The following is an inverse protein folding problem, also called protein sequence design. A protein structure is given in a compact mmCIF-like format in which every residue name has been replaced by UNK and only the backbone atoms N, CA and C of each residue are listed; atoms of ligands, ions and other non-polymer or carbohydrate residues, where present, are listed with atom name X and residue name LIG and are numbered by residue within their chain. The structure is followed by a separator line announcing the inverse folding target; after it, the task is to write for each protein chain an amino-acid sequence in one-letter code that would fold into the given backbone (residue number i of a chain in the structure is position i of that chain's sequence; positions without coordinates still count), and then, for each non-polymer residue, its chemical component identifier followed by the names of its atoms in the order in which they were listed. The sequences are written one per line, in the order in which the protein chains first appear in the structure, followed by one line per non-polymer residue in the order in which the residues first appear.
data_IF_815338955350
#
_entry.id   IF_815338955350
#
_cell.length_a   1.000
_cell.length_b   1.000
_cell.length_c   1.000
_cell.angle_alpha   90.00
_cell.angle_beta   90.00
_cell.angle_gamma   90.00
#
_symmetry.space_group_name_H-M   'P 1'
#
loop_
_entity.id
_entity.type
_entity.pdbx_description
1 polymer ?
#
# COMPACT_ATOMS: atom_id res chain seq x y z
N UNK A 1 -37.44 5.59 3.76
CA UNK A 1 -36.85 4.72 3.72
C UNK A 1 -35.97 3.75 3.24
N UNK A 2 -34.68 4.55 3.65
CA UNK A 2 -33.35 4.04 3.03
C UNK A 2 -32.81 2.59 3.24
N UNK A 3 -33.08 1.56 2.58
CA UNK A 3 -32.75 0.10 2.75
C UNK A 3 -31.11 0.25 2.87
N UNK A 4 -30.82 -0.03 4.21
CA UNK A 4 -29.44 -0.61 4.49
C UNK A 4 -28.86 -2.12 4.27
N UNK A 5 -28.26 -2.07 2.76
CA UNK A 5 -27.48 -2.95 2.16
C UNK A 5 -26.33 -3.34 3.46
N UNK A 6 -26.54 -3.99 3.67
CA UNK A 6 -25.62 -4.61 4.71
C UNK A 6 -24.35 -5.20 3.95
N UNK A 7 -22.89 -4.85 4.20
CA UNK A 7 -22.42 -5.51 3.28
C UNK A 7 -22.32 -6.83 3.23
N UNK A 8 -21.89 -7.58 2.33
CA UNK A 8 -21.89 -8.86 1.63
C UNK A 8 -20.53 -9.18 2.35
N UNK A 9 -20.45 -10.34 3.53
CA UNK A 9 -19.35 -10.72 4.28
C UNK A 9 -18.22 -11.22 3.19
N UNK A 10 -17.23 -10.80 2.99
CA UNK A 10 -16.12 -10.68 2.28
C UNK A 10 -15.50 -12.32 2.13
N UNK A 11 -16.06 -13.15 1.42
CA UNK A 11 -15.29 -14.63 1.46
C UNK A 11 -14.28 -15.06 1.83
N UNK A 12 -13.45 -13.82 1.67
CA UNK A 12 -12.19 -14.37 2.75
C UNK A 12 -12.18 -14.30 4.06
N UNK A 13 -13.48 -13.93 4.76
CA UNK A 13 -13.80 -14.02 6.91
C UNK A 13 -14.22 -15.10 7.09
N UNK A 14 -14.37 -16.23 5.86
CA UNK A 14 -15.15 -17.67 6.42
C UNK A 14 -13.68 -18.37 7.25
N UNK A 15 -14.38 -18.90 8.73
CA UNK A 15 -13.33 -19.54 9.29
C UNK A 15 -12.90 -20.66 8.69
N UNK A 16 -13.49 -21.49 7.62
CA UNK A 16 -12.91 -22.81 7.05
C UNK A 16 -11.52 -22.06 6.12
N UNK A 17 -12.09 -21.33 5.60
CA UNK A 17 -10.77 -21.00 4.44
C UNK A 17 -9.70 -20.36 5.69
N UNK A 18 -9.71 -19.42 6.49
CA UNK A 18 -8.53 -19.14 7.71
C UNK A 18 -8.07 -20.27 8.31
N UNK A 19 -8.80 -21.81 8.17
CA UNK A 19 -8.23 -22.34 8.85
C UNK A 19 -7.48 -23.21 7.68
N UNK A 20 -8.09 -23.41 6.73
CA UNK A 20 -7.57 -24.22 5.77
C UNK A 20 -6.10 -23.84 4.89
N UNK A 21 -6.16 -22.22 5.28
CA UNK A 21 -5.03 -21.59 4.79
C UNK A 21 -3.67 -21.65 5.92
N UNK A 22 -4.45 -21.61 7.23
CA UNK A 22 -3.18 -21.96 8.16
C UNK A 22 -2.30 -23.24 7.69
N UNK A 23 -3.51 -24.83 7.45
CA UNK A 23 -2.84 -25.80 7.18
C UNK A 23 -1.72 -25.94 6.03
N UNK A 24 -2.53 -25.16 4.76
CA UNK A 24 -1.86 -25.03 3.84
C UNK A 24 -0.29 -24.54 3.90
N UNK A 25 -0.20 -23.30 4.95
CA UNK A 25 1.37 -23.28 4.99
C UNK A 25 2.22 -23.82 5.71
N UNK A 26 1.91 -24.53 6.10
CA UNK A 26 2.61 -25.84 7.18
C UNK A 26 3.09 -26.91 6.30
N UNK A 27 2.20 -27.31 5.44
CA UNK A 27 1.87 -28.43 4.36
C UNK A 27 3.53 -28.45 3.63
N UNK A 28 4.21 -29.62 3.35
CA UNK A 28 4.91 -29.71 2.28
C UNK A 28 4.32 -29.40 0.98
N UNK A 29 5.05 -29.25 -0.40
CA UNK A 29 4.35 -28.70 -1.56
C UNK A 29 3.73 -29.43 -2.36
N UNK A 30 4.73 -31.13 -2.20
CA UNK A 30 3.77 -32.09 -2.84
C UNK A 30 2.56 -32.81 -1.93
N UNK A 31 2.80 -32.46 -0.63
CA UNK A 31 1.59 -32.51 0.66
C UNK A 31 0.31 -31.70 -0.21
N UNK A 32 0.71 -30.74 -0.06
CA UNK A 32 -0.17 -29.57 -0.52
C UNK A 32 -1.26 -29.58 -1.92
N UNK A 33 -0.20 -30.18 -2.66
CA UNK A 33 -0.73 -30.46 -4.68
C UNK A 33 -1.58 -31.93 -4.18
N UNK A 34 -1.06 -32.80 -3.36
CA UNK A 34 -1.79 -34.04 -3.33
C UNK A 34 -3.42 -33.62 -2.41
N UNK A 35 -3.02 -32.62 -1.75
CA UNK A 35 -4.57 -31.86 -0.64
C UNK A 35 -5.49 -31.26 -1.56
N UNK A 36 -5.17 -30.17 -2.46
CA UNK A 36 -5.53 -30.08 -3.25
C UNK A 36 -6.09 -30.82 -4.67
N UNK A 37 -5.65 -31.95 -4.97
CA UNK A 37 -6.62 -33.20 -5.50
C UNK A 37 -7.94 -33.09 -5.44
N UNK A 38 -7.32 -33.82 -3.77
CA UNK A 38 -8.39 -34.26 -3.31
C UNK A 38 -9.58 -33.48 -3.00
N UNK A 39 -9.48 -32.33 -2.85
CA UNK A 39 -10.67 -31.01 -2.95
C UNK A 39 -11.54 -30.69 -4.47
N UNK A 40 -10.95 -31.00 -5.38
CA UNK A 40 -11.40 -30.58 -6.57
C UNK A 40 -12.33 -32.39 -6.96
N UNK A 41 -11.95 -32.95 -6.73
CA UNK A 41 -12.97 -33.54 -6.91
C UNK A 41 -14.36 -34.04 -5.80
N UNK A 42 -14.19 -33.21 -5.29
CA UNK A 42 -15.41 -33.02 -4.13
C UNK A 42 -15.72 -31.65 -4.15
N UNK A 43 -15.46 -31.00 -4.84
CA UNK A 43 -15.96 -29.56 -5.34
C UNK A 43 -17.00 -29.41 -6.61
N UNK A 44 -15.90 -30.29 -7.33
CA UNK A 44 -16.69 -30.68 -9.09
C UNK A 44 -17.98 -31.92 -8.94
N UNK A 45 -17.74 -32.41 -7.78
CA UNK A 45 -18.97 -33.65 -7.60
C UNK A 45 -20.53 -32.95 -7.25
N UNK A 46 -21.03 -33.12 -8.42
CA UNK A 46 -22.80 -32.66 -7.94
C UNK A 46 -23.69 -33.21 -7.28
N UNK A 47 -23.30 -34.27 -6.75
CA UNK A 47 -24.14 -35.25 -5.87
C UNK A 47 -23.51 -34.93 -4.59
N UNK A 48 -22.52 -34.63 -4.82
CA UNK A 48 -21.74 -34.38 -3.25
C UNK A 48 -22.69 -33.21 -2.09
N UNK A 49 -22.94 -33.34 -1.21
CA UNK A 49 -23.46 -32.54 -0.03
C UNK A 49 -23.38 -30.64 -0.21
N UNK A 50 -24.07 -29.78 -0.25
CA UNK A 50 -23.70 -29.01 -0.93
C UNK A 50 -22.99 -27.91 0.00
N UNK A 51 -22.85 -28.40 1.52
CA UNK A 51 -22.07 -27.72 2.52
C UNK A 51 -20.49 -28.43 2.49
N UNK A 52 -20.17 -29.79 1.71
CA UNK A 52 -18.78 -30.44 1.66
C UNK A 52 -18.75 -29.80 0.70
N UNK A 53 -19.44 -29.54 -0.56
CA UNK A 53 -18.78 -29.12 -1.84
C UNK A 53 -18.49 -27.39 -1.85
N UNK A 54 -19.36 -26.83 -0.27
CA UNK A 54 -18.35 -25.41 0.02
C UNK A 54 -17.01 -25.38 0.33
N UNK A 55 -17.03 -26.22 1.50
CA UNK A 55 -15.87 -26.23 2.43
C UNK A 55 -14.98 -27.04 1.45
N UNK A 56 -15.08 -27.60 0.74
CA UNK A 56 -13.73 -28.52 -0.68
C UNK A 56 -13.67 -26.89 -1.44
N UNK A 57 -14.60 -26.23 -2.08
CA UNK A 57 -14.12 -24.89 -2.39
C UNK A 57 -13.24 -23.92 -1.55
N UNK A 58 -13.59 -23.55 -0.13
CA UNK A 58 -12.95 -22.79 0.46
C UNK A 58 -11.22 -23.11 0.25
N UNK A 59 -11.31 -24.55 1.04
CA UNK A 59 -10.04 -25.55 1.46
C UNK A 59 -9.40 -25.65 -0.40
N UNK A 60 -9.63 -25.60 -1.01
CA UNK A 60 -9.31 -25.65 -2.58
C UNK A 60 -8.56 -24.11 -2.67
N UNK A 61 -9.80 -23.29 -2.90
CA UNK A 61 -8.65 -22.03 -2.62
C UNK A 61 -7.52 -21.62 -2.00
N UNK A 62 -7.58 -21.85 -0.68
CA UNK A 62 -6.75 -21.52 0.04
C UNK A 62 -5.59 -22.43 -0.32
N UNK A 63 -5.51 -23.47 -0.53
CA UNK A 63 -4.72 -24.73 -1.13
C UNK A 63 -3.61 -23.78 -2.35
N UNK A 64 -5.04 -23.41 -3.54
CA UNK A 64 -4.51 -22.93 -4.65
C UNK A 64 -3.28 -21.21 -4.54
N UNK A 65 -4.09 -20.53 -3.46
CA UNK A 65 -3.50 -19.38 -3.12
C UNK A 65 -2.14 -19.58 -2.33
N UNK A 66 -1.88 -20.30 -1.52
CA UNK A 66 -0.36 -20.72 -1.27
C UNK A 66 0.52 -21.47 -2.19
N UNK A 67 0.09 -22.21 -2.89
CA UNK A 67 0.84 -22.74 -4.36
C UNK A 67 1.53 -21.69 -4.77
N UNK A 68 0.33 -20.97 -5.22
CA UNK A 68 0.68 -19.35 -6.14
C UNK A 68 2.00 -18.84 -5.44
N UNK A 69 0.94 -18.50 -3.97
CA UNK A 69 2.62 -17.78 -3.22
C UNK A 69 3.55 -18.45 -3.05
N UNK A 70 3.77 -20.03 -2.71
CA UNK A 70 5.01 -20.55 -3.28
C UNK A 70 6.35 -20.55 -4.60
N UNK A 71 5.16 -20.43 -5.68
CA UNK A 71 5.38 -20.33 -7.10
C UNK A 71 5.76 -18.94 -7.28
N UNK A 72 5.74 -17.77 -6.46
CA UNK A 72 5.85 -16.50 -6.67
C UNK A 72 7.08 -16.58 -5.86
N UNK A 73 7.33 -17.24 -4.81
CA UNK A 73 8.58 -16.83 -3.79
C UNK A 73 9.59 -17.66 -4.39
N UNK A 74 9.48 -18.65 -4.94
CA UNK A 74 10.42 -19.60 -5.92
C UNK A 74 11.21 -18.95 -6.72
N UNK A 75 10.03 -17.84 -8.12
CA UNK A 75 10.61 -17.21 -8.78
C UNK A 75 11.58 -16.26 -8.26
N UNK A 76 10.79 -15.54 -7.34
CA UNK A 76 11.47 -14.23 -6.90
C UNK A 76 13.03 -14.94 -7.00
N UNK A 77 12.84 -16.20 -5.97
CA UNK A 77 14.42 -16.50 -5.55
C UNK A 77 15.58 -16.69 -6.42
N UNK A 78 14.78 -17.35 -7.54
CA UNK A 78 15.55 -17.99 -8.59
C UNK A 78 15.49 -16.38 -9.93
N UNK A 79 15.13 -14.99 -9.26
CA UNK A 79 15.46 -13.91 -10.23
C UNK A 79 14.52 -14.15 -11.46
N UNK A 80 13.44 -14.83 -11.55
CA UNK A 80 12.57 -14.66 -12.49
C UNK A 80 10.99 -14.34 -12.09
N UNK A 81 11.10 -13.71 -11.22
CA UNK A 81 9.91 -12.69 -11.21
C UNK A 81 9.05 -12.14 -12.30
N UNK A 82 7.55 -12.20 -12.61
CA UNK A 82 7.21 -11.24 -13.24
C UNK A 82 7.67 -9.78 -13.23
N UNK A 83 7.51 -9.14 -14.50
CA UNK A 83 8.01 -8.06 -14.40
C UNK A 83 7.20 -6.80 -13.37
N UNK A 84 5.52 -7.03 -13.24
CA UNK A 84 5.45 -6.33 -12.27
C UNK A 84 6.09 -6.29 -10.40
N UNK A 85 6.83 -7.71 -10.47
CA UNK A 85 7.41 -7.85 -8.82
C UNK A 85 8.57 -7.24 -9.04
N UNK A 86 9.70 -7.19 -10.25
CA UNK A 86 10.75 -6.49 -10.51
C UNK A 86 10.11 -4.58 -10.56
N UNK A 87 8.98 -4.41 -10.79
CA UNK A 87 8.53 -3.20 -10.81
C UNK A 87 8.62 -2.89 -9.68
N UNK A 88 8.19 -3.40 -8.57
CA UNK A 88 7.51 -3.14 -7.38
C UNK A 88 8.71 -2.93 -6.29
N UNK A 89 9.81 -3.99 -6.83
CA UNK A 89 10.76 -3.59 -5.82
C UNK A 89 12.10 -2.30 -6.40
N UNK A 90 11.94 -2.21 -7.50
CA UNK A 90 12.20 -1.21 -8.14
C UNK A 90 11.78 0.41 -7.89
N UNK A 91 10.05 0.32 -7.82
CA UNK A 91 9.72 1.48 -7.31
C UNK A 91 9.63 1.94 -5.88
N UNK A 92 9.56 0.32 -5.02
CA UNK A 92 9.80 0.72 -3.80
C UNK A 92 11.25 1.48 -3.47
N UNK A 93 12.30 0.75 -3.84
CA UNK A 93 13.42 1.50 -3.90
C UNK A 93 13.79 3.19 -3.70
N UNK A 94 12.65 3.39 -5.21
CA UNK A 94 12.84 4.55 -5.81
C UNK A 94 11.93 5.57 -4.79
N UNK A 95 11.01 5.15 -4.27
CA UNK A 95 10.18 5.61 -3.78
C UNK A 95 11.10 6.54 -1.91
N UNK A 96 11.93 5.12 -1.46
CA UNK A 96 12.62 5.45 -0.63
C UNK A 96 13.56 6.83 -0.74
N UNK A 97 14.27 6.78 -1.86
CA UNK A 97 14.78 7.87 -2.46
C UNK A 97 14.75 8.81 -2.69
N UNK A 98 13.28 8.78 -3.09
CA UNK A 98 12.48 10.19 -3.33
C UNK A 98 12.11 11.03 -1.96
N UNK A 99 11.72 9.88 -1.05
CA UNK A 99 11.19 10.16 0.37
C UNK A 99 12.76 11.33 1.26
N UNK A 100 13.94 10.41 1.40
CA UNK A 100 14.69 10.95 1.32
C UNK A 100 15.27 12.72 0.82
N UNK A 101 15.07 12.66 -0.10
CA UNK A 101 15.61 13.32 -1.39
C UNK A 101 13.86 14.88 -1.55
N UNK A 102 13.02 14.84 -0.79
CA UNK A 102 11.66 15.58 -1.26
C UNK A 102 11.55 16.18 -0.11
N UNK A 103 11.42 17.60 0.24
CA UNK A 103 11.13 17.93 1.01
C UNK A 103 9.26 18.68 0.88
N UNK A 104 8.37 18.18 1.90
CA UNK A 104 7.22 18.10 1.76
C UNK A 104 6.97 19.45 2.08
N UNK A 105 7.30 20.43 2.81
CA UNK A 105 6.88 21.61 2.67
C UNK A 105 7.06 22.39 1.37
N UNK A 106 7.94 21.71 0.31
CA UNK A 106 8.22 22.12 -0.76
C UNK A 106 6.63 21.69 -2.05
N UNK A 107 6.93 20.35 -1.51
CA UNK A 107 4.67 19.91 -2.35
C UNK A 107 4.04 19.99 -2.01
N UNK A 108 3.82 21.18 -1.21
CA UNK A 108 2.86 21.82 -0.92
C UNK A 108 2.66 22.95 -1.29
N UNK A 109 3.98 24.08 -1.89
CA UNK A 109 4.31 25.13 -2.21
C UNK A 109 3.57 24.74 -3.81
N UNK A 110 4.02 24.04 -4.12
CA UNK A 110 4.29 23.37 -5.74
C UNK A 110 2.31 22.84 -5.75
N UNK A 111 1.78 22.16 -5.11
CA UNK A 111 0.37 22.57 -5.12
C UNK A 111 -0.15 23.84 -4.88
N UNK A 112 0.04 24.93 -4.67
CA UNK A 112 -0.22 26.07 -4.54
C UNK A 112 -1.03 26.68 -3.03
N UNK A 113 -0.38 25.63 -2.49
CA UNK A 113 -0.67 25.58 -0.74
C UNK A 113 0.62 26.22 0.61
N UNK A 114 0.25 27.57 0.59
CA UNK A 114 1.36 28.69 1.00
C UNK A 114 1.49 27.62 2.87
N UNK A 115 2.62 27.70 2.94
CA UNK A 115 3.55 27.57 3.72
C UNK A 115 4.47 28.35 4.47
N UNK A 116 4.37 28.21 6.01
CA UNK A 116 4.73 29.12 6.81
C UNK A 116 6.07 28.56 7.69
N UNK A 117 7.52 28.93 7.60
CA UNK A 117 8.56 28.38 8.56
C UNK A 117 7.82 28.98 9.94
N UNK A 118 7.61 28.34 11.01
CA UNK A 118 6.97 28.66 12.24
C UNK A 118 8.68 27.96 13.70
N UNK A 119 9.57 27.59 13.13
CA UNK A 119 10.29 26.60 14.07
C UNK A 119 11.55 25.99 13.33
N UNK A 120 11.49 24.80 14.63
CA UNK A 120 11.66 23.95 14.18
C UNK A 120 11.86 22.90 15.35
N UNK A 121 11.40 21.45 15.10
CA UNK A 121 10.81 20.31 15.99
C UNK A 121 12.16 19.86 17.01
N UNK A 122 11.97 20.37 18.48
CA UNK A 122 13.26 19.81 19.43
C UNK A 122 13.49 19.02 19.23
N UNK A 123 12.84 17.42 18.65
CA UNK A 123 13.59 16.50 18.57
C UNK A 123 14.07 15.89 17.79
N UNK A 124 13.69 16.02 16.03
CA UNK A 124 14.47 15.62 15.02
C UNK A 124 15.70 17.21 14.88
N UNK A 125 15.29 18.42 15.44
CA UNK A 125 16.07 19.46 14.74
C UNK A 125 15.62 19.35 13.49
N UNK A 126 14.92 18.94 12.56
CA UNK A 126 14.22 19.48 11.44
C UNK A 126 13.53 20.75 11.55
N UNK A 127 13.18 21.23 10.39
CA UNK A 127 12.36 22.65 9.92
C UNK A 127 11.01 22.32 10.71
N UNK A 128 10.25 23.52 10.84
CA UNK A 128 8.70 23.10 11.15
C UNK A 128 8.16 24.27 10.84
N UNK A 129 6.94 23.54 9.48
CA UNK A 129 6.28 24.21 9.15
C UNK A 129 4.68 24.26 9.14
N UNK A 130 3.77 25.59 9.11
CA UNK A 130 2.41 25.51 9.08
C UNK A 130 2.12 26.05 8.14
N UNK A 131 0.58 25.51 7.79
CA UNK A 131 -0.11 25.56 6.51
C UNK A 131 -1.46 25.26 6.25
N UNK A 132 -2.08 25.62 5.91
CA UNK A 132 -3.65 24.73 5.30
C UNK A 132 -3.49 23.05 4.53
N UNK A 133 -4.42 23.01 5.79
CA UNK A 133 -5.02 21.45 5.52
C UNK A 133 -5.56 21.16 4.23
N UNK A 134 -5.15 20.25 3.08
CA UNK A 134 -5.63 20.11 1.75
C UNK A 134 -6.90 19.25 1.83
N UNK A 135 -6.92 18.24 3.12
CA UNK A 135 -8.17 16.89 3.40
C UNK A 135 -9.14 17.98 3.90
N UNK A 136 -8.81 18.90 5.31
CA UNK A 136 -10.27 19.22 5.69
C UNK A 136 -10.36 20.80 5.47
N UNK A 137 -9.32 21.21 5.23
CA UNK A 137 -9.50 22.70 4.73
C UNK A 137 -9.54 23.91 5.47
N UNK A 138 -9.17 23.44 6.58
CA UNK A 138 -8.93 24.46 8.02
C UNK A 138 -8.11 25.01 8.76
N UNK A 139 -7.82 25.93 8.38
CA UNK A 139 -6.94 26.78 9.01
C UNK A 139 -5.72 27.11 8.41
N UNK A 140 -4.80 27.98 8.28
CA UNK A 140 -3.69 28.08 8.01
C UNK A 140 -2.16 27.38 9.38
N UNK A 141 -2.62 26.97 10.40
CA UNK A 141 -2.02 26.79 10.86
C UNK A 141 -2.31 25.58 11.44
N UNK A 142 -2.87 24.89 10.27
CA UNK A 142 -3.70 23.47 11.23
C UNK A 142 -2.64 21.92 10.88
N UNK A 143 -2.14 22.54 9.71
CA UNK A 143 -1.39 21.35 9.02
C UNK A 143 0.30 21.56 9.55
N UNK A 144 0.77 20.64 9.87
CA UNK A 144 2.42 20.66 10.69
C UNK A 144 2.99 19.57 9.59
N UNK A 145 3.94 20.33 9.05
CA UNK A 145 4.91 19.74 8.17
C UNK A 145 6.20 20.00 9.12
N UNK A 146 7.57 18.53 8.63
CA UNK A 146 8.99 19.05 8.71
C UNK A 146 9.31 18.85 7.58
N UNK A 147 10.66 19.07 7.33
CA UNK A 147 11.63 19.03 6.55
C UNK A 147 12.66 18.01 6.73
N UNK A 148 13.12 17.64 5.92
CA UNK A 148 14.44 16.94 5.80
C UNK A 148 14.60 15.33 5.31
N UNK A 149 14.87 14.08 5.58
CA UNK A 149 14.80 12.79 5.02
C UNK A 149 13.55 12.16 5.71
N UNK A 150 12.49 11.63 5.04
CA UNK A 150 11.31 11.19 5.19
C UNK A 150 10.71 12.03 6.10
N UNK A 151 10.72 13.36 5.61
CA UNK A 151 9.36 14.52 6.32
C UNK A 151 8.29 14.20 6.55
N UNK A 152 7.12 14.30 7.21
CA UNK A 152 5.56 14.11 7.23
C UNK A 152 5.13 15.31 7.70
N UNK A 153 3.82 14.79 7.21
CA UNK A 153 2.65 16.33 7.63
C UNK A 153 2.18 15.55 8.88
N UNK A 154 1.14 16.16 9.40
CA UNK A 154 0.12 16.02 10.51
C UNK A 154 -0.78 17.36 10.30
N UNK A 155 -2.45 16.96 10.57
CA UNK A 155 -3.23 17.77 10.97
C UNK A 155 -3.67 17.34 11.87
N UNK A 156 -4.02 18.64 13.11
CA UNK A 156 -4.12 18.69 14.10
C UNK A 156 -5.68 18.73 14.34
N UNK A 157 -6.27 18.48 12.88
CA UNK A 157 -7.66 19.00 13.22
C UNK A 157 -8.25 17.55 12.69
N UNK A 158 -8.03 17.06 11.44
CA UNK A 158 -8.77 15.45 10.67
C UNK A 158 -7.45 14.81 11.44
N UNK A 159 -6.61 14.83 11.85
CA UNK A 159 -5.91 13.66 11.84
C UNK A 159 -5.26 12.89 11.04
N UNK A 160 -5.04 13.94 9.97
CA UNK A 160 -4.39 13.21 8.92
C UNK A 160 -3.16 13.40 8.71
N UNK A 161 -2.06 12.55 8.39
CA UNK A 161 -0.86 12.14 8.61
C UNK A 161 -0.07 11.98 7.18
N UNK A 162 0.72 12.03 6.48
CA UNK A 162 1.37 11.58 5.35
C UNK A 162 2.95 11.92 4.99
N UNK A 163 2.95 11.30 4.12
CA UNK A 163 4.81 11.12 3.81
C UNK A 163 4.72 12.31 2.52
N UNK A 164 5.68 12.32 1.77
CA UNK A 164 5.85 13.19 0.66
C UNK A 164 5.24 12.61 -0.61
N UNK A 165 4.98 11.59 -0.76
CA UNK A 165 4.55 10.86 -1.69
C UNK A 165 2.93 10.82 -1.55
N UNK A 166 1.94 10.52 -0.13
CA UNK A 166 0.64 10.36 -0.32
C UNK A 166 0.14 11.94 0.12
N UNK A 167 1.45 13.15 0.43
CA UNK A 167 1.21 14.30 0.16
C UNK A 167 0.89 14.34 -1.43
N UNK A 168 1.85 14.05 -2.12
CA UNK A 168 1.52 14.34 -3.94
C UNK A 168 0.31 13.58 -4.51
N UNK A 169 0.02 12.69 -3.76
CA UNK A 169 -0.82 12.46 -4.63
C UNK A 169 -2.39 12.80 -4.20
N UNK A 170 -2.28 13.40 -3.12
CA UNK A 170 -3.99 14.17 -2.52
C UNK A 170 -3.93 15.10 -3.30
N UNK A 171 -2.47 16.52 -3.60
CA UNK A 171 -2.98 16.97 -3.76
C UNK A 171 -2.38 18.04 -5.43
N UNK A 172 -1.21 17.29 -5.96
CA UNK A 172 -0.97 17.11 -7.11
C UNK A 172 -1.53 16.38 -8.11
N UNK A 173 -2.35 17.50 -9.20
CA UNK A 173 -3.35 16.65 -9.89
C UNK A 173 -2.53 15.90 -11.13
N UNK A 174 -3.00 14.36 -11.53
CA UNK A 174 -2.54 13.74 -12.05
C UNK A 174 -1.17 12.72 -11.18
N UNK A 175 -1.31 12.91 -10.01
CA UNK A 175 -0.36 11.92 -8.99
C UNK A 175 -1.50 11.25 -8.25
N UNK A 176 -2.13 10.88 -8.92
CA UNK A 176 -3.37 10.06 -7.76
C UNK A 176 -2.70 8.42 -7.50
N UNK A 177 -2.22 7.93 -8.24
CA UNK A 177 -1.18 6.85 -8.33
C UNK A 177 0.03 6.58 -7.90
N UNK A 178 0.59 6.12 -7.17
CA UNK A 178 1.49 5.34 -5.81
C UNK A 178 2.92 5.84 -7.33
N UNK A 179 2.74 5.68 -8.73
CA UNK A 179 4.03 4.79 -9.55
C UNK A 179 3.85 6.73 -10.39
N UNK A 180 2.77 7.50 -9.90
CA UNK A 180 2.79 8.51 -11.13
C UNK A 180 3.45 9.87 -10.15
N UNK A 181 3.30 10.03 -8.61
CA UNK A 181 3.56 10.71 -7.25
C UNK A 181 5.23 10.22 -7.67
N UNK A 182 5.49 8.86 -7.53
CA UNK A 182 7.21 8.43 -7.43
C UNK A 182 7.88 9.25 -8.46
N UNK A 183 6.78 9.28 -9.93
CA UNK A 183 8.26 9.47 -10.73
C UNK A 183 7.71 11.00 -11.39
N UNK A 184 7.30 11.88 -10.47
CA UNK A 184 7.05 13.45 -10.39
C UNK A 184 7.76 13.53 -9.63
N UNK A 185 8.06 13.19 -8.01
CA UNK A 185 9.09 13.18 -7.19
C UNK A 185 10.38 13.13 -7.69
N UNK A 186 10.43 12.11 -8.37
CA UNK A 186 11.80 11.62 -8.79
C UNK A 186 12.75 12.77 -9.43
N UNK A 187 11.65 13.41 -10.88
CA UNK A 187 12.17 14.60 -11.66
C UNK A 187 12.26 15.65 -10.82
N UNK A 188 11.59 15.99 -9.99
CA UNK A 188 11.47 17.08 -9.06
C UNK A 188 12.50 16.90 -8.43
N UNK A 189 12.97 16.30 -7.46
CA UNK A 189 14.38 15.75 -7.19
C UNK A 189 15.55 15.72 -7.93
N UNK A 190 16.11 15.71 -9.43
CA UNK A 190 16.79 15.79 -10.30
C UNK A 190 16.56 17.22 -10.42
N UNK A 191 15.40 18.01 -9.94
CA UNK A 191 15.70 19.53 -10.41
C UNK A 191 16.78 20.74 -9.43
N UNK A 192 16.57 19.24 -8.30
CA UNK A 192 17.05 20.24 -6.76
C UNK A 192 18.76 20.15 -6.81
N UNK A 193 18.90 18.65 -7.62
CA UNK A 193 20.27 18.25 -7.81
C UNK A 193 21.20 19.57 -8.78
N UNK A 194 20.37 20.07 -9.78
CA UNK A 194 21.41 20.83 -10.95
C UNK A 194 20.98 22.02 -10.55
N UNK A 195 20.60 22.81 -9.37
CA UNK A 195 20.64 24.47 -8.88
C UNK A 195 21.84 24.51 -8.54
N UNK A 196 22.85 24.09 -8.04
CA UNK A 196 24.00 23.93 -7.83
C UNK A 196 25.24 25.36 -8.14
N UNK A 197 24.86 26.27 -9.41
CA UNK A 197 25.44 26.99 -8.96
C UNK A 197 25.07 28.49 -8.64
#
# INVERSE_FOLDING_TARGET
MIASTAPTPNPSDSLVYREAAADARWSSGDALSAYRDTFVSIADDPEADPFERFNASERLRACTEELDRRARVARLAAGQGKSWDRDRAAWTHLAEIVKERTSVPEVLELAGIAVTRTGRNRRSGANEYHSACPVCRDGIDRLVSWDGPSGRVWCRRCEWSADAIAVCQSVIPGCGEFRDAVRFLADLARMVVNDGR
#
